data_IF_976732069305
#
_entry.id   IF_976732069305
#
_cell.length_a   1.000
_cell.length_b   1.000
_cell.length_c   1.000
_cell.angle_alpha   90.00
_cell.angle_beta   90.00
_cell.angle_gamma   90.00
#
_symmetry.space_group_name_H-M   'P 1'
#
loop_
_entity.id
_entity.type
_entity.pdbx_description
1 polymer ?
#
# COMPACT_ATOMS: atom_id res chain seq x y z
N UNK A 1 -34.44 -14.24 -48.41
CA UNK A 1 -33.46 -13.06 -47.29
C UNK A 1 -33.42 -13.22 -45.94
N UNK A 2 -32.27 -13.83 -46.18
CA UNK A 2 -31.53 -14.50 -44.79
C UNK A 2 -30.82 -13.69 -44.11
N UNK A 3 -31.29 -12.87 -43.13
CA UNK A 3 -30.29 -12.46 -42.32
C UNK A 3 -29.60 -13.29 -41.24
N UNK A 4 -28.23 -13.66 -41.05
CA UNK A 4 -27.49 -14.06 -40.20
C UNK A 4 -27.31 -13.35 -39.58
N UNK A 5 -27.46 -13.81 -38.21
CA UNK A 5 -26.96 -12.87 -36.88
C UNK A 5 -25.16 -13.49 -36.60
N UNK A 6 -24.19 -12.47 -36.72
CA UNK A 6 -22.95 -13.41 -36.67
C UNK A 6 -22.76 -12.54 -35.14
N UNK A 7 -22.65 -13.39 -34.08
CA UNK A 7 -21.81 -13.49 -32.95
C UNK A 7 -20.23 -13.29 -33.41
N UNK A 8 -19.83 -11.26 -32.47
CA UNK A 8 -18.56 -11.13 -32.73
C UNK A 8 -17.88 -11.33 -31.56
N UNK A 9 -17.31 -12.07 -30.49
CA UNK A 9 -16.38 -12.39 -29.73
C UNK A 9 -15.21 -11.56 -30.11
N UNK A 10 -14.71 -10.26 -29.23
CA UNK A 10 -13.75 -9.40 -29.83
C UNK A 10 -13.54 -8.46 -29.11
N UNK A 11 -12.54 -8.32 -28.18
CA UNK A 11 -11.69 -7.33 -27.72
C UNK A 11 -10.59 -7.86 -26.34
N UNK A 12 -9.79 -8.01 -27.44
CA UNK A 12 -8.32 -8.87 -27.03
C UNK A 12 -7.28 -7.18 -27.43
N UNK A 13 -6.98 -6.52 -26.48
CA UNK A 13 -5.73 -5.47 -26.50
C UNK A 13 -5.94 -4.58 -25.32
N UNK A 14 -5.26 -4.80 -24.77
CA UNK A 14 -3.71 -4.13 -24.91
C UNK A 14 -2.80 -4.54 -24.25
N UNK A 15 -1.58 -4.54 -24.84
CA UNK A 15 -0.41 -4.85 -24.84
C UNK A 15 -0.01 -3.70 -23.42
N UNK A 16 0.93 -3.86 -22.62
CA UNK A 16 2.25 -2.96 -22.36
C UNK A 16 2.00 -2.44 -20.80
N UNK A 17 3.08 -2.45 -19.99
CA UNK A 17 4.75 -2.71 -20.04
C UNK A 17 4.50 -3.03 -18.64
N UNK A 18 5.73 -4.05 -18.41
CA UNK A 18 6.85 -4.43 -17.30
C UNK A 18 7.35 -2.80 -17.59
N UNK A 19 7.29 -1.83 -16.41
CA UNK A 19 7.88 -0.81 -16.98
C UNK A 19 8.24 -0.32 -15.13
N UNK A 20 9.44 -1.33 -14.55
CA UNK A 20 9.84 -1.19 -13.88
C UNK A 20 10.56 0.73 -13.77
N UNK A 21 10.24 1.30 -12.93
CA UNK A 21 10.88 2.68 -12.91
C UNK A 21 10.49 3.27 -11.17
N UNK A 22 11.55 3.16 -11.06
CA UNK A 22 11.76 3.94 -9.15
C UNK A 22 10.68 5.05 -9.18
N UNK A 23 10.21 4.68 -7.56
CA UNK A 23 9.91 5.63 -6.80
C UNK A 23 8.91 6.42 -6.81
N UNK A 24 7.51 5.68 -7.68
CA UNK A 24 6.10 5.54 -7.24
C UNK A 24 5.75 4.90 -6.00
N UNK A 25 4.91 5.26 -5.04
CA UNK A 25 4.18 5.09 -4.10
C UNK A 25 3.23 4.66 -4.86
N UNK A 26 3.09 3.44 -5.68
CA UNK A 26 2.49 2.42 -6.10
C UNK A 26 1.70 1.82 -4.90
N UNK A 27 0.89 2.48 -4.50
CA UNK A 27 -0.38 1.68 -3.85
C UNK A 27 -0.71 0.79 -4.44
N UNK A 28 -0.93 -0.40 -3.98
CA UNK A 28 -1.37 -2.05 -4.47
C UNK A 28 -2.22 -1.86 -3.70
N UNK A 29 -3.79 -0.86 -3.96
CA UNK A 29 -4.85 -1.10 -3.67
C UNK A 29 -5.57 -2.70 -3.88
N UNK A 30 -4.58 -3.49 -2.56
CA UNK A 30 -5.55 -4.80 -2.39
C UNK A 30 -7.42 -4.02 -1.82
N UNK A 31 -8.04 -4.23 -2.80
CA UNK A 31 -9.55 -4.23 -2.29
C UNK A 31 -9.74 -5.03 -1.10
N UNK A 32 -9.19 -5.02 0.22
CA UNK A 32 -9.77 -5.04 1.37
C UNK A 32 -11.30 -4.36 1.18
N UNK A 33 -12.46 -5.25 1.45
CA UNK A 33 -13.63 -4.36 1.80
C UNK A 33 -13.74 -3.46 2.51
N UNK A 34 -14.56 -2.01 1.82
CA UNK A 34 -14.89 -1.21 1.97
C UNK A 34 -13.13 -0.29 2.76
N UNK A 35 -12.19 -0.63 3.49
CA UNK A 35 -11.22 0.28 3.88
C UNK A 35 -9.76 -0.11 2.78
N UNK A 36 -9.77 0.74 2.29
CA UNK A 36 -8.85 1.40 1.45
C UNK A 36 -7.08 2.44 2.23
N UNK A 37 -6.07 1.45 1.70
CA UNK A 37 -5.15 2.48 2.07
C UNK A 37 -5.18 3.27 0.89
N UNK A 38 -4.97 4.88 0.84
CA UNK A 38 -5.13 6.20 -0.42
C UNK A 38 -3.66 6.52 -0.24
N UNK A 39 -3.07 6.53 0.85
CA UNK A 39 -1.96 7.45 0.71
C UNK A 39 -0.46 7.10 1.49
N UNK A 40 0.63 6.60 0.75
CA UNK A 40 1.77 5.82 1.84
C UNK A 40 2.55 6.48 1.57
N UNK A 41 3.06 7.02 2.84
CA UNK A 41 4.75 8.38 3.04
C UNK A 41 5.18 7.56 4.02
N UNK A 42 6.86 7.83 3.76
CA UNK A 42 8.09 7.62 4.62
C UNK A 42 8.32 8.87 5.23
N UNK A 43 9.25 9.04 6.18
CA UNK A 43 10.13 9.81 6.81
C UNK A 43 11.16 8.58 7.80
N UNK A 44 12.45 9.13 7.43
CA UNK A 44 13.29 8.58 8.17
C UNK A 44 13.93 9.73 9.00
N UNK A 45 13.80 9.32 10.36
CA UNK A 45 14.06 10.01 11.37
C UNK A 45 15.93 9.61 12.43
N UNK A 46 16.40 10.55 12.43
CA UNK A 46 17.75 10.80 13.13
C UNK A 46 18.30 9.53 13.29
N UNK A 47 17.56 8.55 14.67
CA UNK A 47 17.79 7.93 15.19
C UNK A 47 17.83 6.63 14.57
N UNK A 48 17.69 6.66 13.03
CA UNK A 48 16.95 5.26 12.27
C UNK A 48 16.12 4.73 12.16
N UNK A 49 15.04 5.30 12.94
CA UNK A 49 13.71 4.34 13.10
C UNK A 49 13.13 5.39 11.86
N UNK A 50 11.96 4.65 11.14
CA UNK A 50 11.19 4.80 9.09
C UNK A 50 9.75 4.76 10.32
N UNK A 51 9.55 6.16 10.38
CA UNK A 51 7.94 6.42 10.14
C UNK A 51 7.04 6.22 9.40
N UNK A 52 6.30 5.51 8.36
CA UNK A 52 5.34 5.33 7.79
C UNK A 52 4.28 5.70 7.61
N UNK A 53 3.82 7.05 6.97
CA UNK A 53 2.16 7.47 7.64
C UNK A 53 1.64 6.80 6.48
N UNK A 54 -0.03 6.16 6.68
CA UNK A 54 -0.64 5.42 5.74
C UNK A 54 -1.96 6.70 5.78
N UNK A 55 -2.71 6.97 5.15
CA UNK A 55 -4.02 7.25 4.71
C UNK A 55 -5.36 6.44 4.60
N UNK A 56 -5.87 5.85 5.57
CA UNK A 56 -6.87 4.67 5.61
C UNK A 56 -7.74 5.61 5.39
N UNK A 57 -8.55 5.83 4.32
CA UNK A 57 -10.16 5.57 3.73
C UNK A 57 -11.57 4.16 3.69
N UNK A 58 -12.20 4.91 4.67
CA UNK A 58 -13.57 4.14 5.21
C UNK A 58 -14.81 4.55 3.76
N UNK A 59 -15.33 3.88 3.10
CA UNK A 59 -16.17 4.13 1.62
C UNK A 59 -17.53 3.48 2.44
N UNK A 60 -17.77 3.00 3.66
CA UNK A 60 -18.63 1.96 3.42
C UNK A 60 -19.80 3.28 4.96
N UNK A 61 -21.12 2.63 4.77
CA UNK A 61 -21.96 3.33 5.39
C UNK A 61 -21.76 2.94 7.35
N UNK A 62 -20.92 2.55 7.16
CA UNK A 62 -20.63 1.97 8.83
C UNK A 62 -19.18 2.05 9.40
N UNK A 63 -19.23 2.50 10.24
CA UNK A 63 -17.36 2.52 11.01
C UNK A 63 -16.69 0.71 10.54
N UNK A 64 -15.73 1.14 9.94
CA UNK A 64 -14.46 -0.25 10.04
C UNK A 64 -13.93 -0.11 11.18
N UNK A 65 -13.00 -1.70 11.43
CA UNK A 65 -11.77 -2.01 11.66
C UNK A 65 -11.02 -2.48 11.01
N UNK A 66 -9.79 -2.82 10.84
CA UNK A 66 -8.96 -3.78 10.48
C UNK A 66 -7.39 -3.48 10.87
N UNK A 67 -6.37 -4.68 10.22
CA UNK A 67 -4.84 -4.42 10.78
C UNK A 67 -3.93 -3.47 9.80
N UNK A 68 -3.74 -2.42 10.14
CA UNK A 68 -2.92 -2.11 9.07
C UNK A 68 -1.52 -2.24 9.00
N UNK A 69 -1.06 -2.66 8.18
CA UNK A 69 0.57 -3.20 8.16
C UNK A 69 1.26 -2.21 7.49
N UNK A 70 2.38 -2.01 7.94
CA UNK A 70 3.43 -0.97 7.55
C UNK A 70 4.90 -2.15 7.40
N UNK A 71 5.84 -1.97 6.28
CA UNK A 71 6.58 -2.72 5.75
C UNK A 71 7.94 -1.88 5.61
N UNK A 72 9.08 -1.80 5.92
CA UNK A 72 10.18 -0.92 5.57
C UNK A 72 11.47 -1.90 5.26
N UNK A 73 11.61 -2.36 3.98
CA UNK A 73 12.82 -2.97 3.52
C UNK A 73 14.09 -1.91 2.77
N UNK A 74 15.26 -2.09 3.43
CA UNK A 74 16.67 -2.04 3.38
C UNK A 74 16.94 -2.43 2.04
N UNK A 75 17.52 -1.48 1.27
CA UNK A 75 18.14 -2.30 0.06
C UNK A 75 19.39 -2.82 0.35
N UNK A 76 19.40 -4.16 0.36
CA UNK A 76 21.22 -5.16 0.59
C UNK A 76 21.11 -5.63 2.20
N UNK A 77 19.85 -4.82 3.05
CA UNK A 77 19.50 -4.94 4.28
C UNK A 77 18.47 -6.31 4.48
N UNK A 78 18.24 -5.95 5.98
CA UNK A 78 16.36 -7.09 6.53
C UNK A 78 15.26 -5.77 5.74
N UNK A 79 14.34 -6.81 6.22
CA UNK A 79 12.80 -6.31 6.14
C UNK A 79 12.39 -6.40 7.57
N UNK A 80 11.69 -4.92 7.55
CA UNK A 80 11.06 -4.39 8.74
C UNK A 80 9.52 -4.68 8.68
N UNK A 81 8.81 -5.03 9.50
CA UNK A 81 7.22 -4.68 9.52
C UNK A 81 6.87 -4.54 10.69
N UNK A 82 5.88 -4.00 11.20
CA UNK A 82 4.87 -3.74 12.11
C UNK A 82 3.32 -3.29 11.60
N UNK A 83 2.40 -3.37 12.19
CA UNK A 83 1.33 -3.07 12.17
C UNK A 83 0.33 -3.06 13.85
N UNK A 84 -0.83 -2.20 13.33
CA UNK A 84 -1.53 -1.55 14.34
C UNK A 84 -3.20 -1.63 13.79
N UNK A 85 -3.93 -1.83 14.71
CA UNK A 85 -5.37 -1.98 14.31
C UNK A 85 -5.42 -0.93 14.38
N UNK A 86 -6.48 -0.64 12.87
CA UNK A 86 -7.12 0.66 13.07
C UNK A 86 -8.65 0.80 12.99
N UNK A 87 -9.27 1.73 13.36
CA UNK A 87 -10.87 2.51 13.46
C UNK A 87 -11.07 3.10 12.82
N UNK A 88 -12.05 3.20 11.47
CA UNK A 88 -12.17 4.14 10.73
C UNK A 88 -13.81 4.63 10.92
N UNK A 89 -14.22 5.65 10.82
CA UNK A 89 -15.98 6.04 10.75
C UNK A 89 -15.97 5.78 9.25
N UNK A 90 -17.64 5.59 9.00
CA UNK A 90 -18.20 5.67 7.55
C UNK A 90 -17.88 6.98 7.25
N UNK A 91 -17.23 6.58 6.07
CA UNK A 91 -17.54 7.93 4.84
C UNK A 91 -16.03 9.03 5.46
N UNK A 92 -15.02 8.73 5.83
CA UNK A 92 -14.17 9.13 6.40
C UNK A 92 -13.10 8.83 5.96
N UNK A 93 -11.74 9.81 5.80
CA UNK A 93 -10.10 9.27 6.25
C UNK A 93 -9.57 9.74 7.13
N UNK A 94 -8.29 8.67 7.54
CA UNK A 94 -8.05 9.18 9.04
C UNK A 94 -6.30 8.64 8.44
N UNK A 95 -5.42 9.31 8.96
CA UNK A 95 -3.93 9.11 9.30
C UNK A 95 -3.40 8.27 10.21
N UNK A 96 -2.46 7.21 10.10
CA UNK A 96 -1.98 6.53 10.89
C UNK A 96 -0.34 6.62 10.22
N UNK A 97 0.19 6.26 11.71
CA UNK A 97 1.84 6.48 11.33
C UNK A 97 2.11 5.29 12.56
N UNK A 98 2.91 4.31 11.61
CA UNK A 98 3.84 2.99 12.57
C UNK A 98 5.31 3.51 12.14
N UNK A 99 5.84 3.53 13.40
CA UNK A 99 7.27 3.40 13.55
C UNK A 99 7.80 1.92 13.25
N UNK A 100 8.83 1.94 12.62
CA UNK A 100 9.49 0.84 12.08
C UNK A 100 11.28 1.16 12.84
N UNK A 101 11.57 0.29 13.81
CA UNK A 101 12.81 0.76 14.52
C UNK A 101 13.60 -0.11 13.21
N UNK A 102 14.54 0.24 12.87
CA UNK A 102 15.60 -0.30 12.11
C UNK A 102 16.86 -0.32 12.75
N UNK A 103 17.83 -0.93 12.88
CA UNK A 103 19.03 -1.23 13.09
C UNK A 103 19.90 -0.43 12.73
N UNK A 104 20.63 0.36 13.85
CA UNK A 104 21.09 1.33 13.36
C UNK A 104 22.57 1.14 12.69
N UNK A 105 22.94 0.40 13.03
CA UNK A 105 24.13 -0.23 11.62
C UNK A 105 23.37 -0.30 10.61
N UNK A 106 22.57 -1.02 10.23
CA UNK A 106 21.58 -0.83 8.76
C UNK A 106 21.34 0.15 8.50
N UNK A 107 20.78 0.77 9.06
CA UNK A 107 20.45 2.34 8.88
C UNK A 107 21.69 3.40 8.60
N UNK A 108 22.46 3.46 8.75
CA UNK A 108 24.06 4.13 8.51
C UNK A 108 24.51 3.48 7.08
N UNK A 109 24.24 2.09 7.38
CA UNK A 109 25.02 1.65 5.36
C UNK A 109 23.39 0.98 4.31
N UNK A 110 22.59 1.86 4.89
CA UNK A 110 21.32 1.70 3.66
C UNK A 110 21.69 3.02 3.05
N UNK A 111 21.76 2.66 1.77
CA UNK A 111 21.74 3.48 0.11
C UNK A 111 20.04 4.15 -0.13
N UNK A 112 19.70 3.23 -0.25
CA UNK A 112 18.19 3.26 -0.53
C UNK A 112 17.17 2.17 0.76
N UNK A 113 16.12 2.97 0.66
CA UNK A 113 14.72 2.09 1.28
C UNK A 113 13.51 2.24 0.76
N UNK A 114 12.98 1.42 0.60
CA UNK A 114 11.74 0.99 0.21
C UNK A 114 10.53 0.48 0.86
N UNK A 115 9.37 1.37 1.32
CA UNK A 115 7.87 1.00 1.93
C UNK A 115 7.38 0.53 1.50
N UNK A 116 6.15 0.21 2.24
CA UNK A 116 4.74 -0.04 1.99
C UNK A 116 4.15 -0.64 2.65
N UNK A 117 2.27 -0.08 2.71
CA UNK A 117 2.05 -0.25 4.12
C UNK A 117 0.15 -1.07 2.99
N UNK A 118 -0.14 -1.90 3.65
CA UNK A 118 -1.63 -2.35 3.32
C UNK A 118 -2.40 -3.17 4.39
N UNK A 119 -3.72 -3.13 4.21
CA UNK A 119 -4.69 -3.68 4.99
C UNK A 119 -4.74 -5.13 4.76
N UNK A 120 -5.06 -5.87 6.14
CA UNK A 120 -5.40 -7.31 5.87
C UNK A 120 -6.53 -7.66 6.60
N UNK A 121 -7.24 -7.94 5.46
CA UNK A 121 -8.49 -8.45 5.71
C UNK A 121 -8.59 -9.92 6.77
N UNK A 122 -9.63 -9.56 7.89
CA UNK A 122 -10.06 -10.85 8.70
C UNK A 122 -10.71 -11.83 7.41
#
# INVERSE_FOLDING_TARGET
MQRRDLLRTGGLFVCGGMTALSGCSGVVSKLTGSLEVTTTDSRVTGFGNVVVTASVRNDSDETKSGTLWAQVKVDGGSTYEESENVIVPAHTEKEYQIRLDIDFGESLSADRYSYKAWLESD
#
